data_IF_482630091362
#
_entry.id   IF_482630091362
#
_cell.length_a   1.000
_cell.length_b   1.000
_cell.length_c   1.000
_cell.angle_alpha   90.00
_cell.angle_beta   90.00
_cell.angle_gamma   90.00
#
_symmetry.space_group_name_H-M   'P 1'
#
loop_
_entity.id
_entity.type
_entity.pdbx_description
1 polymer ?
#
# COMPACT_ATOMS: atom_id res chain seq x y z
N UNK A 1 -20.03 -6.34 20.33
CA UNK A 1 -19.14 -5.93 19.70
C UNK A 1 -18.42 -5.80 18.58
N UNK A 2 -18.43 -7.13 17.93
CA UNK A 2 -17.98 -7.44 16.54
C UNK A 2 -18.34 -6.19 15.25
N UNK A 3 -19.95 -5.97 15.98
CA UNK A 3 -20.56 -4.99 14.48
C UNK A 3 -19.91 -3.60 15.01
N UNK A 4 -19.55 -3.11 15.99
CA UNK A 4 -19.29 -2.13 16.21
C UNK A 4 -17.48 -1.91 15.82
N UNK A 5 -17.27 -2.98 16.10
CA UNK A 5 -15.35 -2.96 15.34
C UNK A 5 -15.74 -2.98 13.68
N UNK A 6 -16.23 -3.66 13.23
CA UNK A 6 -16.73 -3.54 11.47
C UNK A 6 -16.67 -2.18 11.30
N UNK A 7 -17.92 -1.10 12.06
CA UNK A 7 -18.50 -0.26 11.68
C UNK A 7 -17.11 1.03 11.65
N UNK A 8 -16.47 0.81 13.22
CA UNK A 8 -14.86 1.43 13.68
C UNK A 8 -13.66 1.04 11.86
N UNK A 9 -13.93 0.13 11.44
CA UNK A 9 -12.55 -0.91 10.61
C UNK A 9 -13.83 -0.29 9.30
N UNK A 10 -14.74 0.01 8.94
CA UNK A 10 -15.09 0.70 7.57
C UNK A 10 -15.20 1.78 7.70
N UNK A 11 -15.59 2.82 8.87
CA UNK A 11 -15.19 4.28 8.81
C UNK A 11 -13.73 4.90 8.63
N UNK A 12 -12.96 4.31 9.03
CA UNK A 12 -11.33 3.80 8.84
C UNK A 12 -10.72 3.89 7.66
N UNK A 13 -11.81 3.01 6.98
CA UNK A 13 -11.50 2.33 5.41
C UNK A 13 -11.56 3.65 4.60
N UNK A 14 -13.34 4.15 4.91
CA UNK A 14 -13.42 5.19 3.56
C UNK A 14 -12.93 6.47 3.86
N UNK A 15 -11.94 6.92 5.00
CA UNK A 15 -11.46 7.67 5.08
C UNK A 15 -10.15 7.43 4.71
N UNK A 16 -9.41 6.46 4.77
CA UNK A 16 -8.09 5.74 4.20
C UNK A 16 -8.56 6.54 2.18
N UNK A 17 -9.17 5.94 2.15
CA UNK A 17 -9.89 6.11 0.91
C UNK A 17 -9.95 7.61 0.04
N UNK A 18 -10.30 8.46 0.95
CA UNK A 18 -10.18 9.69 0.59
C UNK A 18 -9.15 10.33 0.57
N UNK A 19 -8.15 10.17 0.88
CA UNK A 19 -6.86 10.69 1.02
C UNK A 19 -6.31 10.28 -0.14
N UNK A 20 -6.69 8.90 -0.60
CA UNK A 20 -5.53 7.70 -1.88
C UNK A 20 -5.17 9.18 -3.07
N UNK A 21 -6.20 10.09 -3.66
CA UNK A 21 -5.92 10.54 -4.45
C UNK A 21 -5.10 11.52 -4.30
N UNK A 22 -4.85 12.09 -3.45
CA UNK A 22 -4.14 13.25 -2.97
C UNK A 22 -2.51 13.19 -2.64
N UNK A 23 -2.48 11.29 -2.46
CA UNK A 23 -0.94 11.00 -2.42
C UNK A 23 -0.86 10.80 -3.54
N UNK A 24 -1.51 10.24 -4.50
CA UNK A 24 -1.52 9.45 -6.05
C UNK A 24 -0.96 10.93 -7.01
N UNK A 25 -1.31 11.87 -6.32
CA UNK A 25 -1.56 13.06 -7.66
C UNK A 25 0.29 13.85 -7.29
N UNK A 26 0.28 14.06 -5.68
CA UNK A 26 1.87 14.17 -5.25
C UNK A 26 3.59 13.26 -5.47
N UNK A 27 2.77 12.33 -5.99
CA UNK A 27 3.90 11.20 -5.93
C UNK A 27 3.94 10.76 -7.51
N UNK A 28 2.96 11.54 -8.64
CA UNK A 28 3.43 11.69 -9.89
C UNK A 28 2.31 10.31 -10.24
N UNK A 29 1.52 9.50 -9.67
CA UNK A 29 0.99 8.50 -9.76
C UNK A 29 0.93 7.31 -8.74
N UNK A 30 0.11 6.27 -8.97
CA UNK A 30 0.74 5.25 -8.34
C UNK A 30 1.81 4.44 -8.61
N UNK A 31 2.56 3.63 -7.08
CA UNK A 31 3.10 2.88 -7.20
C UNK A 31 3.55 1.83 -8.15
N UNK A 32 2.46 1.20 -8.52
CA UNK A 32 1.57 -0.28 -9.40
C UNK A 32 2.02 0.41 -10.99
N UNK A 33 1.79 1.50 -11.11
CA UNK A 33 2.44 2.24 -12.59
C UNK A 33 3.65 2.74 -12.81
N UNK A 34 3.70 3.91 -11.94
CA UNK A 34 5.02 4.71 -12.26
C UNK A 34 6.37 3.59 -11.81
N UNK A 35 6.55 2.46 -11.16
CA UNK A 35 7.47 1.41 -11.32
C UNK A 35 7.51 0.75 -12.14
N UNK A 36 6.85 0.44 -13.60
CA UNK A 36 7.10 -0.04 -14.62
C UNK A 36 7.24 0.75 -15.88
N UNK A 37 7.13 2.27 -15.33
CA UNK A 37 7.89 3.23 -16.28
C UNK A 37 9.23 3.27 -16.71
N UNK A 38 9.49 3.60 -18.13
CA UNK A 38 11.21 3.48 -18.46
C UNK A 38 12.08 4.36 -17.85
N UNK A 39 11.69 5.33 -17.29
CA UNK A 39 12.47 5.88 -16.23
C UNK A 39 12.58 6.51 -14.65
N UNK A 40 11.53 5.45 -13.89
CA UNK A 40 10.76 5.39 -12.96
C UNK A 40 12.25 4.96 -11.93
N UNK A 41 13.47 4.24 -12.59
CA UNK A 41 14.50 4.11 -11.69
C UNK A 41 14.18 3.11 -10.32
N UNK A 42 12.97 2.70 -10.20
CA UNK A 42 12.68 2.15 -9.05
C UNK A 42 12.95 0.58 -9.36
N UNK A 43 13.27 0.02 -10.25
CA UNK A 43 13.38 -1.81 -10.46
C UNK A 43 14.58 -1.53 -11.87
N UNK A 44 15.44 -2.47 -11.35
CA UNK A 44 16.60 -3.06 -12.35
C UNK A 44 15.76 -2.91 -13.73
N UNK A 45 16.46 -2.31 -14.92
CA UNK A 45 15.70 -2.38 -15.98
C UNK A 45 15.49 -3.66 -17.04
N UNK A 46 16.23 -5.00 -16.99
CA UNK A 46 16.27 -5.56 -17.08
C UNK A 46 15.25 -6.41 -16.84
N UNK A 47 14.89 -6.41 -15.04
CA UNK A 47 14.12 -7.44 -14.33
C UNK A 47 12.40 -6.44 -14.80
N UNK A 48 12.48 -5.22 -15.06
CA UNK A 48 11.42 -4.76 -15.75
C UNK A 48 10.88 -5.26 -17.09
N UNK A 49 11.76 -4.92 -17.79
CA UNK A 49 11.55 -5.08 -19.37
C UNK A 49 11.13 -6.90 -19.35
N UNK A 50 11.83 -7.96 -18.43
CA UNK A 50 11.26 -9.33 -18.33
C UNK A 50 9.91 -9.62 -18.32
N UNK A 51 9.16 -8.30 -17.10
CA UNK A 51 7.81 -8.55 -16.34
C UNK A 51 7.04 -7.73 -17.65
N UNK A 52 7.29 -6.63 -17.79
CA UNK A 52 6.35 -6.09 -18.72
C UNK A 52 6.05 -6.58 -20.03
N UNK A 53 7.23 -7.93 -20.68
CA UNK A 53 7.25 -8.09 -21.42
C UNK A 53 6.05 -9.62 -21.58
N UNK A 54 6.10 -10.49 -20.49
CA UNK A 54 5.49 -11.22 -19.51
C UNK A 54 4.18 -11.06 -19.94
N UNK A 55 3.68 -9.74 -19.31
CA UNK A 55 2.60 -8.89 -18.92
C UNK A 55 1.75 -8.76 -20.32
N UNK A 56 2.60 -7.92 -21.39
CA UNK A 56 2.18 -7.77 -22.70
C UNK A 56 1.63 -9.34 -23.08
N UNK A 57 2.10 -10.23 -23.13
CA UNK A 57 1.88 -11.61 -23.24
C UNK A 57 0.40 -12.33 -22.93
N UNK A 58 0.27 -11.50 -21.49
CA UNK A 58 -0.83 -11.89 -20.81
C UNK A 58 -2.02 -11.05 -21.57
N UNK A 59 -1.76 -10.01 -21.32
CA UNK A 59 -2.69 -8.97 -22.07
C UNK A 59 -3.39 -8.98 -23.64
N UNK A 60 -2.47 -10.15 -24.32
CA UNK A 60 -2.18 -10.00 -25.70
C UNK A 60 -2.19 -8.32 -26.64
N UNK A 61 -0.92 -7.71 -25.34
CA UNK A 61 -1.14 -5.93 -25.98
C UNK A 61 0.43 -6.13 -25.87
N UNK A 62 0.57 -4.89 -27.37
CA UNK A 62 2.17 -4.74 -27.11
C UNK A 62 3.03 -3.45 -26.30
N UNK A 63 3.46 -3.63 -25.39
CA UNK A 63 4.23 -3.22 -24.11
C UNK A 63 5.19 -1.63 -25.03
N UNK A 64 4.30 -0.41 -24.39
CA UNK A 64 5.39 0.91 -24.61
C UNK A 64 5.93 0.76 -24.97
N UNK A 65 6.74 1.22 -26.25
CA UNK A 65 8.34 1.69 -26.06
C UNK A 65 8.83 2.90 -25.24
N UNK A 66 10.21 3.07 -25.23
CA UNK A 66 10.23 4.52 -24.61
C UNK A 66 9.86 5.84 -24.95
N UNK A 67 10.17 5.64 -26.85
CA UNK A 67 9.80 6.74 -27.50
C UNK A 67 8.30 7.19 -27.16
N UNK A 68 7.60 6.17 -27.08
CA UNK A 68 5.79 6.29 -27.12
C UNK A 68 6.08 6.70 -25.36
N UNK A 69 6.36 6.40 -24.85
CA UNK A 69 5.82 6.57 -23.07
C UNK A 69 6.09 8.03 -23.27
N UNK A 70 7.05 8.88 -24.19
CA UNK A 70 7.67 10.12 -24.60
C UNK A 70 6.20 10.80 -25.10
N UNK A 71 6.30 10.18 -26.44
CA UNK A 71 5.24 10.87 -27.10
C UNK A 71 4.06 11.03 -26.21
N UNK A 72 3.42 9.99 -25.72
CA UNK A 72 1.71 9.66 -25.08
C UNK A 72 2.04 9.18 -23.98
N UNK A 73 2.52 9.74 -22.55
CA UNK A 73 2.39 8.90 -21.24
C UNK A 73 1.16 8.62 -20.58
N UNK A 74 -0.06 9.51 -20.84
CA UNK A 74 -1.32 8.85 -20.95
C UNK A 74 -1.32 7.35 -21.78
N UNK A 75 -1.21 6.87 -22.49
CA UNK A 75 -1.18 5.94 -23.44
C UNK A 75 -0.23 4.72 -23.05
N UNK A 76 0.96 5.30 -22.00
CA UNK A 76 1.77 3.86 -21.70
C UNK A 76 1.68 3.81 -20.14
N UNK A 77 0.38 4.75 -19.81
CA UNK A 77 0.33 4.32 -17.88
C UNK A 77 -1.15 3.57 -18.13
N UNK A 78 -1.95 3.73 -19.00
CA UNK A 78 -3.14 3.03 -19.49
C UNK A 78 -2.67 1.42 -19.61
N UNK A 79 -1.65 0.76 -20.21
CA UNK A 79 -1.25 -0.22 -20.46
C UNK A 79 -0.70 -0.67 -18.90
N UNK A 80 0.10 0.32 -18.40
CA UNK A 80 0.37 -0.20 -16.80
C UNK A 80 -0.44 -0.32 -15.95
N UNK A 81 -2.00 0.29 -16.04
CA UNK A 81 -2.93 0.22 -15.37
C UNK A 81 -3.36 -1.58 -15.71
N UNK A 82 -3.59 -1.73 -16.56
CA UNK A 82 -4.05 -3.03 -17.48
C UNK A 82 -3.05 -4.41 -16.93
N UNK A 83 -1.78 -3.82 -16.83
CA UNK A 83 -0.81 -4.59 -16.10
C UNK A 83 -0.69 -5.04 -14.62
N UNK A 84 -0.87 -3.72 -13.84
CA UNK A 84 -1.25 -3.90 -12.69
C UNK A 84 -2.74 -4.61 -11.62
N UNK A 85 -3.65 -4.41 -12.77
CA UNK A 85 -4.68 -5.01 -13.06
C UNK A 85 -4.73 -6.39 -12.98
N UNK A 86 -4.70 -7.12 -14.11
CA UNK A 86 -4.31 -8.61 -14.58
C UNK A 86 -3.36 -9.16 -13.20
N UNK A 87 -2.19 -8.46 -12.85
CA UNK A 87 -1.85 -9.02 -11.65
C UNK A 87 -2.33 -9.05 -10.37
N UNK A 88 -3.52 -8.24 -10.08
CA UNK A 88 -4.18 -8.38 -8.81
C UNK A 88 -5.12 -9.96 -9.08
N UNK A 89 -5.82 -9.99 -10.15
CA UNK A 89 -6.59 -10.71 -10.47
C UNK A 89 -5.85 -12.18 -10.46
N UNK A 90 -4.82 -11.83 -11.27
CA UNK A 90 -3.69 -13.21 -10.89
C UNK A 90 -3.13 -13.98 -9.24
N UNK A 91 -3.10 -13.24 -8.56
CA UNK A 91 -2.58 -13.12 -7.34
C UNK A 91 -3.68 -13.13 -5.67
N UNK A 92 -5.08 -13.17 -6.60
CA UNK A 92 -5.53 -13.53 -5.33
C UNK A 92 -5.86 -14.42 -4.19
N UNK A 93 -4.42 -15.62 -4.70
CA UNK A 93 -4.26 -16.93 -3.58
C UNK A 93 -3.52 -15.99 -2.39
N UNK A 94 -3.71 -15.80 -1.72
CA UNK A 94 -3.56 -15.19 0.18
C UNK A 94 -2.39 -16.06 0.38
N UNK A 95 -2.31 -17.64 0.03
CA UNK A 95 -1.77 -18.54 0.46
C UNK A 95 -0.26 -18.55 -0.25
N UNK A 96 -0.68 -18.69 -1.23
CA UNK A 96 0.25 -18.61 -2.46
C UNK A 96 1.19 -17.27 -2.59
N UNK A 97 0.82 -16.04 -2.39
CA UNK A 97 0.86 -14.79 -2.48
C UNK A 97 1.06 -14.49 -1.16
N UNK A 98 1.14 -14.96 0.16
CA UNK A 98 1.52 -14.45 1.00
C UNK A 98 1.80 -13.08 1.58
N UNK A 99 3.10 -12.84 1.04
CA UNK A 99 4.16 -12.09 1.03
C UNK A 99 3.47 -10.77 0.61
N UNK A 100 2.80 -10.75 -0.68
CA UNK A 100 2.03 -9.85 -1.62
C UNK A 100 0.63 -9.39 -0.66
N UNK A 101 -0.04 -10.37 -0.29
CA UNK A 101 -1.31 -9.83 1.12
C UNK A 101 -0.75 -9.15 2.09
N UNK A 102 0.31 -9.79 2.84
CA UNK A 102 0.83 -9.00 3.86
C UNK A 102 1.25 -7.66 3.45
N UNK A 103 1.59 -7.12 2.67
CA UNK A 103 2.40 -5.57 2.11
C UNK A 103 1.05 -4.97 1.81
N UNK A 104 -0.06 -5.60 0.91
CA UNK A 104 -1.16 -4.80 0.85
C UNK A 104 -2.13 -4.37 2.09
N UNK A 105 -2.21 -5.40 3.11
CA UNK A 105 -2.69 -5.23 4.36
C UNK A 105 -1.89 -4.04 4.77
N UNK A 106 -0.79 -4.18 5.27
CA UNK A 106 0.17 -2.98 5.66
C UNK A 106 0.10 -1.58 5.24
N UNK A 107 -0.35 -1.49 3.54
CA UNK A 107 -0.30 -0.63 2.82
C UNK A 107 -1.77 -0.10 3.33
N UNK A 108 -2.64 -0.85 2.97
CA UNK A 108 -4.35 -0.79 4.08
C UNK A 108 -4.62 0.01 5.40
N UNK A 109 -3.33 -0.62 5.67
CA UNK A 109 -3.43 -0.02 7.18
C UNK A 109 -2.89 1.33 7.53
N UNK A 110 -1.75 1.79 6.66
CA UNK A 110 -1.18 3.30 6.87
C UNK A 110 -2.10 3.93 6.56
N UNK A 111 -2.47 4.04 5.22
CA UNK A 111 -3.63 4.78 4.81
C UNK A 111 -4.69 5.25 5.57
N UNK A 112 -5.22 4.65 6.54
CA UNK A 112 -6.86 4.11 6.98
C UNK A 112 -5.88 5.09 8.26
N UNK A 113 -4.81 4.50 8.95
CA UNK A 113 -4.41 5.12 9.69
C UNK A 113 -4.41 6.73 9.68
N UNK A 114 -3.78 7.02 8.58
CA UNK A 114 -3.20 8.06 8.14
C UNK A 114 -4.66 9.03 8.04
N UNK A 115 -6.01 8.80 7.25
CA UNK A 115 -7.23 9.14 7.27
C UNK A 115 -7.66 9.65 8.51
N UNK A 116 -7.45 8.34 9.37
CA UNK A 116 -8.18 8.72 11.08
C UNK A 116 -7.21 9.45 11.71
N UNK A 117 -5.35 10.23 11.17
CA UNK A 117 -5.12 10.74 12.36
C UNK A 117 -5.37 12.14 12.79
N UNK A 118 -6.13 13.36 12.15
CA UNK A 118 -6.75 14.12 12.97
C UNK A 118 -8.13 14.11 13.50
N UNK A 119 -8.66 12.83 13.60
CA UNK A 119 -10.14 12.22 14.61
C UNK A 119 -9.00 11.65 15.51
N UNK A 120 -8.46 10.87 15.48
CA UNK A 120 -7.30 10.26 16.76
C UNK A 120 -6.72 11.44 17.74
N UNK A 121 -6.09 12.53 17.27
CA UNK A 121 -5.51 13.54 17.77
C UNK A 121 -7.08 14.01 18.83
N UNK A 122 -7.84 14.16 17.90
CA UNK A 122 -8.53 15.32 18.57
C UNK A 122 -9.36 14.08 19.77
N UNK A 123 -9.66 13.16 19.44
CA UNK A 123 -10.07 12.35 21.23
C UNK A 123 -9.25 12.32 22.09
N UNK A 124 -8.37 12.32 21.33
CA UNK A 124 -6.44 12.67 22.87
C UNK A 124 -6.65 13.57 23.14
N UNK A 125 -6.58 14.73 22.55
CA UNK A 125 -7.22 16.19 23.22
C UNK A 125 -7.92 16.29 24.61
N UNK A 126 -9.48 15.73 24.00
CA UNK A 126 -10.69 15.54 24.78
C UNK A 126 -10.17 14.76 25.64
N UNK A 127 -9.51 13.58 25.78
CA UNK A 127 -8.79 12.76 26.52
C UNK A 127 -8.37 13.65 27.69
N UNK A 128 -7.23 14.56 27.12
CA UNK A 128 -6.35 14.94 27.94
C UNK A 128 -6.89 16.43 29.19
N UNK A 129 -8.15 16.36 28.15
CA UNK A 129 -8.64 17.81 28.82
C UNK A 129 -9.47 17.20 30.19
N UNK A 130 -10.53 15.91 30.14
CA UNK A 130 -11.03 15.32 30.70
C UNK A 130 -10.72 14.93 31.89
N UNK A 131 -9.64 14.03 31.31
CA UNK A 131 -8.63 13.64 32.62
C UNK A 131 -8.12 14.80 33.05
N UNK A 132 -7.54 15.91 32.89
CA UNK A 132 -7.07 17.06 34.39
C UNK A 132 -7.92 17.67 34.34
N UNK A 133 -9.64 18.26 34.06
CA UNK A 133 -10.58 18.69 34.33
C UNK A 133 -11.11 17.84 35.96
N UNK A 134 -11.02 16.58 35.96
CA UNK A 134 -11.50 15.66 36.85
C UNK A 134 -10.27 16.09 37.94
N UNK A 135 -9.38 15.71 37.85
CA UNK A 135 -7.85 15.78 38.96
C UNK A 135 -7.98 17.72 39.41
N UNK A 136 -8.52 18.56 38.38
CA UNK A 136 -8.56 19.61 39.47
C UNK A 136 -9.87 19.84 39.77
N UNK A 137 -10.61 19.28 39.73
CA UNK A 137 -11.85 19.52 40.15
C UNK A 137 -11.88 18.59 41.57
N UNK A 138 -11.25 17.94 41.99
CA UNK A 138 -10.63 16.79 43.02
C UNK A 138 -10.00 17.46 43.89
N UNK A 139 -8.31 18.18 43.14
CA UNK A 139 -7.42 19.48 44.18
C UNK A 139 -7.51 20.25 43.46
N UNK A 140 -7.16 21.39 43.86
CA UNK A 140 -7.12 22.53 43.54
C UNK A 140 -6.24 23.23 44.30
N UNK A 141 -4.96 23.82 44.40
CA UNK A 141 -4.35 24.01 42.70
C UNK A 141 -3.82 22.69 42.44
N UNK A 142 -4.19 22.51 40.88
CA UNK A 142 -3.68 21.60 40.09
C UNK A 142 -1.74 21.55 40.40
N UNK A 143 -1.23 20.43 40.81
CA UNK A 143 -0.04 20.53 41.05
C UNK A 143 0.63 19.36 40.61
N UNK A 144 1.83 18.87 40.69
CA UNK A 144 2.58 18.06 40.34
C UNK A 144 2.61 16.82 40.90
N UNK A 145 2.34 17.10 42.53
CA UNK A 145 1.60 16.27 43.13
C UNK A 145 0.79 15.56 42.82
N UNK A 146 -0.57 16.56 42.84
CA UNK A 146 -2.07 16.14 42.24
C UNK A 146 -2.21 15.29 41.09
N UNK A 147 -0.72 15.68 39.93
CA UNK A 147 -1.05 14.67 38.74
C UNK A 147 -0.50 13.33 38.76
N UNK A 148 1.13 13.47 40.15
CA UNK A 148 1.42 12.35 40.18
C UNK A 148 0.89 11.25 41.13
N UNK A 149 0.09 11.44 42.01
CA UNK A 149 -0.67 10.65 42.60
C UNK A 149 -2.24 10.47 42.09
N UNK A 150 -2.14 10.92 40.76
CA UNK A 150 -3.77 10.32 40.41
C UNK A 150 -3.54 8.99 39.35
N UNK A 151 -4.68 8.43 39.90
CA UNK A 151 -4.85 7.42 39.05
C UNK A 151 -5.51 7.46 37.27
N UNK A 152 -5.23 8.83 37.07
CA UNK A 152 -5.30 9.13 35.63
C UNK A 152 -3.87 9.56 35.14
N UNK A 153 -2.97 9.40 35.71
CA UNK A 153 -1.64 9.39 35.09
C UNK A 153 -1.24 8.63 34.56
N UNK A 154 -1.39 7.49 34.14
CA UNK A 154 -1.28 6.36 33.13
C UNK A 154 -1.91 6.62 31.95
N UNK A 155 -3.26 7.32 31.76
CA UNK A 155 -3.90 7.77 30.90
C UNK A 155 -4.00 8.61 29.92
N UNK A 156 -2.94 9.53 30.89
CA UNK A 156 -2.01 11.17 30.15
C UNK A 156 -0.87 10.54 29.36
N UNK A 157 -0.05 9.50 30.23
CA UNK A 157 1.02 9.14 29.85
C UNK A 157 1.08 7.89 28.43
N UNK A 158 0.33 7.10 28.53
CA UNK A 158 -1.26 6.63 27.01
C UNK A 158 -1.01 7.39 25.99
N UNK A 159 -1.97 8.53 26.41
CA UNK A 159 -2.39 10.05 25.29
C UNK A 159 -1.23 10.89 24.54
N UNK A 160 0.21 10.74 25.85
CA UNK A 160 1.29 11.12 25.03
C UNK A 160 2.03 10.29 24.33
N UNK A 161 2.00 9.01 25.02
CA UNK A 161 2.99 8.38 23.46
C UNK A 161 2.37 8.23 21.83
N UNK A 162 0.68 8.01 22.38
CA UNK A 162 -0.36 7.77 21.40
C UNK A 162 0.06 9.03 20.17
N UNK A 163 -0.12 10.02 20.88
CA UNK A 163 -0.17 11.61 20.05
C UNK A 163 1.69 11.47 19.43
N UNK A 164 2.55 11.04 20.29
CA UNK A 164 3.76 11.22 19.68
C UNK A 164 3.79 10.28 18.34
N UNK A 165 3.26 9.20 18.37
CA UNK A 165 3.14 7.94 17.61
C UNK A 165 2.48 8.72 15.94
N UNK A 166 0.95 9.07 16.24
CA UNK A 166 0.39 9.83 15.59
C UNK A 166 1.15 11.01 14.86
N UNK A 167 1.99 11.60 15.15
CA UNK A 167 2.48 12.69 14.91
C UNK A 167 3.38 12.23 13.98
N UNK A 168 4.37 11.46 14.49
CA UNK A 168 5.56 10.88 13.67
C UNK A 168 5.77 9.83 12.88
N UNK A 169 4.68 9.09 13.27
CA UNK A 169 4.98 7.95 12.39
C UNK A 169 3.84 7.71 11.37
N UNK A 170 2.65 8.40 11.53
CA UNK A 170 1.53 8.53 10.80
C UNK A 170 1.91 9.50 9.81
N UNK A 171 2.26 9.47 8.75
CA UNK A 171 2.41 10.13 7.77
C UNK A 171 2.98 9.91 6.42
N UNK A 172 2.32 11.01 6.02
CA UNK A 172 2.10 10.37 4.14
C UNK A 172 3.40 9.16 4.05
N UNK A 173 4.45 10.06 3.66
CA UNK A 173 5.53 9.40 3.41
C UNK A 173 5.84 7.42 4.29
N UNK A 174 4.82 7.67 5.51
CA UNK A 174 5.03 5.91 5.82
C UNK A 174 3.86 5.21 4.84
N UNK A 175 2.84 5.93 3.99
CA UNK A 175 1.98 5.69 3.27
C UNK A 175 2.40 5.56 1.95
N UNK A 176 3.28 6.75 1.19
CA UNK A 176 4.08 6.40 -0.14
C UNK A 176 5.35 5.00 -0.02
N UNK A 177 5.71 4.71 1.04
CA UNK A 177 6.81 3.79 1.36
C UNK A 177 5.70 2.36 1.13
N UNK A 178 4.85 2.20 1.75
CA UNK A 178 3.92 1.02 2.05
C UNK A 178 3.67 0.81 1.16
N UNK A 179 3.38 1.86 0.05
CA UNK A 179 2.76 1.47 -1.46
C UNK A 179 3.40 1.43 -2.37
N UNK A 180 4.85 2.13 -2.51
CA UNK A 180 6.16 1.19 -3.12
C UNK A 180 6.49 -0.24 -2.51
N UNK A 181 6.57 -0.71 -1.62
CA UNK A 181 6.99 -2.09 -1.20
C UNK A 181 5.81 -2.96 -1.87
N UNK A 182 4.42 -2.51 -1.68
CA UNK A 182 3.30 -3.31 -2.29
C UNK A 182 3.21 -3.70 -3.77
N UNK A 183 3.64 -2.38 -4.13
CA UNK A 183 3.72 -2.36 -5.73
C UNK A 183 5.25 -2.80 -6.31
N UNK A 184 6.43 -2.86 -5.55
CA UNK A 184 7.24 -4.23 -5.79
C UNK A 184 7.02 -5.92 -5.61
N UNK A 185 6.15 -5.90 -4.78
CA UNK A 185 5.73 -7.12 -4.62
C UNK A 185 5.02 -7.73 -5.07
N UNK A 186 3.99 -6.80 -5.76
CA UNK A 186 3.11 -7.09 -6.98
C UNK A 186 3.88 -7.37 -8.32
N UNK A 187 4.79 -6.33 -8.50
CA UNK A 187 5.45 -7.24 -9.66
C UNK A 187 6.46 -8.52 -9.56
N UNK A 188 6.60 -8.47 -8.31
CA UNK A 188 7.69 -10.06 -8.03
C UNK A 188 6.82 -11.29 -8.29
N UNK A 189 5.77 -10.80 -7.48
CA UNK A 189 4.90 -11.73 -8.38
C UNK A 189 4.30 -12.40 -9.70
N UNK A 190 4.57 -11.73 -10.74
CA UNK A 190 5.40 -12.41 -12.08
C UNK A 190 6.39 -13.47 -11.80
N UNK A 191 7.32 -13.89 -10.72
CA UNK A 191 7.92 -14.49 -11.04
C UNK A 191 7.36 -16.13 -10.80
N UNK A 192 6.54 -16.47 -9.93
CA UNK A 192 6.03 -17.52 -9.67
C UNK A 192 4.91 -18.32 -10.78
N UNK A 193 4.36 -16.80 -11.54
CA UNK A 193 3.23 -17.05 -12.68
C UNK A 193 4.10 -17.34 -13.78
N UNK A 194 5.39 -16.86 -14.11
CA UNK A 194 6.32 -17.32 -15.10
C UNK A 194 7.13 -18.51 -14.51
N UNK A 195 6.73 -19.39 -14.04
CA UNK A 195 7.24 -20.95 -13.58
C UNK A 195 5.80 -21.60 -13.41
N UNK A 196 4.93 -21.06 -13.43
CA UNK A 196 3.31 -22.11 -13.46
C UNK A 196 3.35 -21.60 -14.77
N UNK A 197 3.59 -21.28 -16.10
CA UNK A 197 3.40 -21.17 -17.32
C UNK A 197 3.82 -22.41 -17.85
N UNK A 198 2.89 -23.24 -18.70
CA UNK A 198 3.53 -24.12 -19.39
C UNK A 198 4.07 -24.20 -20.28
N UNK A 199 5.64 -24.08 -20.47
CA UNK A 199 6.87 -24.60 -20.92
C UNK A 199 6.29 -25.09 -22.87
N UNK A 200 6.61 -24.18 -23.78
CA UNK A 200 6.35 -24.40 -24.58
C UNK A 200 7.16 -25.74 -25.45
N UNK A 201 6.50 -26.94 -25.67
CA UNK A 201 7.02 -28.30 -25.93
C UNK A 201 7.78 -27.93 -26.99
N UNK A 202 9.24 -28.15 -27.09
CA UNK A 202 9.80 -28.22 -28.73
C UNK A 202 9.28 -28.64 -29.81
N UNK A 203 9.02 -28.10 -30.33
CA UNK A 203 8.39 -29.07 -31.90
C UNK A 203 9.30 -29.66 -32.65
N UNK A 204 8.84 -30.90 -32.45
CA UNK A 204 9.80 -32.17 -33.27
C UNK A 204 9.65 -32.24 -34.39
N UNK A 205 10.71 -32.07 -34.95
CA UNK A 205 10.78 -32.03 -36.57
C UNK A 205 10.52 -33.47 -36.99
N UNK A 206 9.29 -33.49 -37.40
CA UNK A 206 8.99 -34.81 -37.55
C UNK A 206 10.35 -35.52 -38.81
N UNK A 207 10.80 -36.47 -38.98
CA UNK A 207 11.79 -37.03 -39.81
C UNK A 207 11.04 -37.40 -41.24
N UNK A 208 12.09 -36.68 -41.80
CA UNK A 208 11.67 -36.80 -43.76
C UNK A 208 11.78 -37.97 -43.80
N UNK A 209 11.24 -38.63 -44.32
CA UNK A 209 10.98 -40.34 -44.77
C UNK A 209 11.28 -39.32 -46.40
N UNK A 210 12.59 -40.18 -46.62
CA UNK A 210 13.37 -40.59 -47.52
C UNK A 210 12.29 -41.87 -48.53
N UNK A 211 11.69 -41.37 -49.80
CA UNK A 211 11.48 -42.48 -50.66
C UNK A 211 12.50 -42.92 -51.43
N UNK A 212 12.97 -44.03 -51.22
CA UNK A 212 13.75 -45.10 -52.43
C UNK A 212 12.70 -45.13 -53.39
#
# INVERSE_FOLDING_TARGET
MAVMLFVLSDVARRRGKKIEPEIEARMGGRPSITMLRHDSGQMDPKTRDRYVMFLAGKLNEKAPTKGQQRANPEAADAFYVCCGAWLREHTRDTKKFHILFGENITYGFRHNLLGMKPIALVLNILTVIACVGIIAATEWPLTLTSLSGSKLLPVLVIALFHAVYLIFVVTEASVVEASKQYSRQLFLSCEPLMQSAPVPKPRQSRPKVEKK
#
